data_IF_794217728684
#
_entry.id   IF_794217728684
#
_cell.length_a   1.000
_cell.length_b   1.000
_cell.length_c   1.000
_cell.angle_alpha   90.00
_cell.angle_beta   90.00
_cell.angle_gamma   90.00
#
_symmetry.space_group_name_H-M   'P 1'
#
loop_
_entity.id
_entity.type
_entity.pdbx_description
1 polymer ?
#
# COMPACT_ATOMS: atom_id res chain seq x y z
N UNK A 1 -27.24 4.47 -6.46
CA UNK A 1 -25.31 4.97 -6.50
C UNK A 1 -24.47 3.34 -6.30
N UNK A 2 -23.86 3.43 -6.41
CA UNK A 2 -22.80 2.15 -5.64
C UNK A 2 -21.46 2.94 -5.23
N UNK A 3 -20.50 2.33 -3.98
CA UNK A 3 -19.37 3.12 -3.69
C UNK A 3 -18.94 1.77 -3.22
N UNK A 4 -17.18 1.97 -4.14
CA UNK A 4 -16.24 0.68 -3.32
C UNK A 4 -15.77 1.46 -2.45
N UNK A 5 -14.81 1.29 -1.34
CA UNK A 5 -14.43 2.47 -0.67
C UNK A 5 -14.90 3.22 0.24
N UNK A 6 -14.46 4.27 0.68
CA UNK A 6 -14.71 5.93 1.26
C UNK A 6 -14.42 6.70 1.20
N UNK A 7 -15.23 7.61 1.25
CA UNK A 7 -15.14 9.23 0.74
C UNK A 7 -15.18 10.00 2.04
N UNK A 8 -13.73 11.03 1.88
CA UNK A 8 -14.33 12.75 2.47
C UNK A 8 -14.22 13.35 2.25
N UNK A 9 -15.57 14.86 2.66
CA UNK A 9 -15.45 15.61 2.40
C UNK A 9 -14.98 16.88 3.67
N UNK A 10 -14.14 17.64 3.15
CA UNK A 10 -13.28 18.64 4.29
C UNK A 10 -13.02 17.91 5.45
N UNK A 11 -12.59 16.93 5.68
CA UNK A 11 -11.83 16.33 6.40
C UNK A 11 -12.81 15.34 7.20
N UNK A 12 -14.32 15.05 6.65
CA UNK A 12 -15.39 14.57 7.11
C UNK A 12 -15.52 12.85 6.31
N UNK A 13 -15.66 11.71 7.02
CA UNK A 13 -16.05 10.81 6.27
C UNK A 13 -17.81 10.70 6.04
N UNK A 14 -17.75 10.18 4.71
CA UNK A 14 -19.57 10.90 4.61
C UNK A 14 -19.89 9.01 4.51
N UNK A 15 -20.65 8.90 5.51
CA UNK A 15 -21.82 7.93 5.42
C UNK A 15 -22.55 7.63 3.99
N UNK A 16 -23.45 6.84 3.08
CA UNK A 16 -23.86 6.92 2.22
C UNK A 16 -24.92 8.06 2.33
N UNK A 17 -25.88 7.98 3.18
CA UNK A 17 -26.90 8.80 3.09
C UNK A 17 -26.56 10.48 2.63
N UNK A 18 -25.24 10.74 3.53
CA UNK A 18 -24.57 12.14 3.72
C UNK A 18 -24.12 12.47 2.18
N UNK A 19 -23.49 10.53 1.31
CA UNK A 19 -23.13 11.51 0.07
C UNK A 19 -23.96 11.46 -0.96
N UNK A 20 -25.21 10.74 -1.10
CA UNK A 20 -26.78 11.09 -1.86
C UNK A 20 -27.02 12.19 -1.55
N UNK A 21 -27.15 13.00 -0.37
CA UNK A 21 -27.37 14.24 -0.23
C UNK A 21 -26.22 14.99 -1.08
N UNK A 22 -25.22 14.91 -1.08
CA UNK A 22 -23.95 16.28 -1.53
C UNK A 22 -24.13 16.04 -2.98
N UNK A 23 -24.52 14.68 -3.36
CA UNK A 23 -24.46 14.57 -4.91
C UNK A 23 -26.01 15.18 -5.52
N UNK A 24 -26.69 14.89 -4.49
CA UNK A 24 -28.06 15.46 -5.18
C UNK A 24 -28.27 17.43 -5.33
N UNK A 25 -28.04 17.71 -4.16
CA UNK A 25 -27.26 18.95 -3.55
C UNK A 25 -26.72 19.46 -5.09
N UNK A 26 -25.31 19.13 -4.95
CA UNK A 26 -24.28 20.00 -6.19
C UNK A 26 -23.48 18.52 -6.38
N UNK A 27 -23.02 17.98 -7.84
CA UNK A 27 -22.82 17.27 -7.90
C UNK A 27 -21.20 17.49 -8.23
N UNK A 28 -21.46 19.13 -8.46
CA UNK A 28 -19.73 19.14 -8.84
C UNK A 28 -18.48 19.34 -7.61
N UNK A 29 -18.99 19.23 -6.33
CA UNK A 29 -18.28 18.74 -5.13
C UNK A 29 -17.64 17.30 -5.05
N UNK A 30 -17.81 16.68 -6.41
CA UNK A 30 -17.24 15.00 -6.42
C UNK A 30 -15.69 15.35 -6.75
N UNK A 31 -15.70 16.49 -7.60
CA UNK A 31 -14.12 17.38 -7.69
C UNK A 31 -13.41 17.31 -6.58
N UNK A 32 -13.41 17.90 -5.18
CA UNK A 32 -13.39 17.98 -4.30
C UNK A 32 -13.03 16.69 -3.10
N UNK A 33 -13.48 15.25 -3.49
CA UNK A 33 -13.67 14.43 -2.77
C UNK A 33 -12.34 13.95 -2.19
N UNK A 34 -11.90 13.65 -1.25
CA UNK A 34 -10.82 12.46 -0.77
C UNK A 34 -11.28 11.13 -0.04
N UNK A 35 -10.36 10.43 0.05
CA UNK A 35 -10.54 9.09 0.48
C UNK A 35 -9.90 7.88 -0.48
N UNK A 36 -10.54 6.86 -0.62
CA UNK A 36 -10.45 5.48 -1.32
C UNK A 36 -11.14 4.69 -2.19
N UNK A 37 -11.78 6.25 -2.96
CA UNK A 37 -13.03 4.99 -3.58
C UNK A 37 -13.21 4.79 -5.40
N UNK A 38 -14.00 4.39 -5.75
CA UNK A 38 -14.80 4.28 -6.97
C UNK A 38 -16.04 4.37 -6.39
N UNK A 39 -16.22 5.31 -7.14
CA UNK A 39 -18.30 5.36 -7.06
C UNK A 39 -18.75 5.70 -8.89
N UNK A 40 -19.93 5.04 -8.42
CA UNK A 40 -21.21 5.19 -9.28
C UNK A 40 -22.19 5.93 -8.74
N UNK A 41 -22.12 6.67 -9.58
CA UNK A 41 -23.77 7.78 -9.43
C UNK A 41 -24.28 8.08 -10.74
N UNK A 42 -25.77 8.11 -11.06
CA UNK A 42 -26.73 8.16 -12.44
C UNK A 42 -25.63 8.15 -13.75
N UNK A 43 -25.55 8.34 -14.51
CA UNK A 43 -24.55 7.94 -15.64
C UNK A 43 -23.21 8.29 -15.32
N UNK A 44 -23.11 8.58 -14.28
CA UNK A 44 -20.90 9.07 -13.87
C UNK A 44 -20.89 8.26 -13.24
N UNK A 45 -19.43 7.93 -12.81
CA UNK A 45 -18.45 7.70 -12.29
C UNK A 45 -17.15 8.25 -12.11
N UNK A 46 -16.68 7.98 -10.74
CA UNK A 46 -15.41 9.08 -10.43
C UNK A 46 -14.75 7.93 -9.27
N UNK A 47 -12.86 8.18 -9.42
CA UNK A 47 -12.37 7.57 -8.98
C UNK A 47 -11.34 8.13 -8.19
N UNK A 48 -10.74 7.78 -6.88
CA UNK A 48 -10.04 8.67 -6.13
C UNK A 48 -8.39 9.05 -7.21
N UNK A 49 -8.12 9.99 -6.06
CA UNK A 49 -7.21 10.41 -7.11
C UNK A 49 -5.92 9.94 -7.70
N UNK A 50 -5.28 8.98 -6.82
CA UNK A 50 -4.27 8.18 -7.18
C UNK A 50 -4.74 6.75 -7.46
N UNK A 51 -6.00 6.78 -7.72
CA UNK A 51 -6.36 4.98 -8.06
C UNK A 51 -6.36 4.14 -6.74
N UNK A 52 -6.20 4.23 -5.77
CA UNK A 52 -5.89 3.59 -4.78
C UNK A 52 -7.06 2.44 -4.53
N UNK A 53 -8.50 2.45 -4.88
CA UNK A 53 -9.43 1.83 -5.54
C UNK A 53 -9.86 1.38 -6.66
N UNK A 54 -9.56 -0.14 -6.98
CA UNK A 54 -9.59 -0.42 -8.53
C UNK A 54 -10.91 0.07 -9.27
N UNK A 55 -10.93 0.40 -10.62
CA UNK A 55 -12.31 0.65 -11.00
C UNK A 55 -12.00 1.28 -12.27
N UNK A 56 -12.85 0.66 -13.51
CA UNK A 56 -12.84 1.20 -14.92
C UNK A 56 -12.46 2.44 -15.25
N UNK A 57 -13.21 3.43 -14.67
CA UNK A 57 -12.84 4.69 -15.06
C UNK A 57 -11.03 5.03 -14.32
N UNK A 58 -10.39 5.64 -15.34
CA UNK A 58 -9.17 6.40 -14.73
C UNK A 58 -8.79 6.79 -13.42
N UNK A 59 -7.58 6.50 -12.67
CA UNK A 59 -7.71 7.26 -11.22
C UNK A 59 -7.76 8.93 -11.61
N UNK A 60 -8.15 9.74 -10.56
CA UNK A 60 -8.52 11.37 -10.68
C UNK A 60 -9.29 11.41 -11.31
N UNK A 61 -10.23 10.68 -12.03
CA UNK A 61 -11.39 11.09 -13.22
C UNK A 61 -12.77 10.70 -13.05
N UNK A 62 -13.35 12.21 -13.60
CA UNK A 62 -14.89 11.90 -13.67
C UNK A 62 -15.42 11.71 -14.95
N UNK A 63 -16.18 10.53 -15.22
CA UNK A 63 -16.34 10.31 -16.67
C UNK A 63 -17.92 10.19 -16.52
N UNK A 64 -18.59 10.70 -16.97
CA UNK A 64 -20.09 10.36 -17.16
C UNK A 64 -20.67 10.32 -18.93
N UNK A 65 -21.06 9.55 -19.17
CA UNK A 65 -22.19 8.47 -20.04
C UNK A 65 -20.51 8.43 -21.01
N UNK A 66 -19.82 7.78 -20.57
CA UNK A 66 -18.29 7.55 -21.28
C UNK A 66 -17.54 8.12 -21.64
N UNK A 67 -17.40 9.61 -20.97
CA UNK A 67 -17.04 10.69 -21.57
C UNK A 67 -15.95 11.51 -20.45
N UNK A 68 -14.80 11.43 -20.44
CA UNK A 68 -14.47 12.64 -19.63
C UNK A 68 -15.08 14.26 -19.18
N UNK A 69 -15.54 13.86 -18.06
CA UNK A 69 -15.92 15.78 -17.64
C UNK A 69 -15.63 16.66 -16.73
N UNK A 70 -14.57 15.63 -15.89
CA UNK A 70 -14.13 16.51 -14.92
C UNK A 70 -12.88 15.52 -14.02
N UNK A 71 -11.81 15.57 -13.22
CA UNK A 71 -10.83 15.25 -12.55
C UNK A 71 -10.91 15.53 -10.99
N UNK A 72 -10.90 14.79 -10.54
CA UNK A 72 -10.63 14.56 -8.90
C UNK A 72 -9.63 15.37 -8.61
N UNK A 73 -9.73 16.25 -7.84
CA UNK A 73 -8.29 17.36 -7.55
C UNK A 73 -8.90 17.78 -5.88
N UNK A 74 -9.45 17.06 -5.14
CA UNK A 74 -9.18 17.32 -3.73
C UNK A 74 -8.31 18.62 -3.23
N UNK A 75 -7.95 19.66 -2.29
CA UNK A 75 -7.75 20.63 -1.92
C UNK A 75 -6.26 20.06 -0.79
N UNK A 76 -5.20 20.51 -1.78
CA UNK A 76 -4.38 20.13 -1.33
C UNK A 76 -3.70 21.07 0.45
N UNK A 77 -3.56 20.48 1.58
CA UNK A 77 -3.74 21.78 2.88
C UNK A 77 -2.34 21.68 3.02
N UNK A 78 -2.07 22.63 3.83
CA UNK A 78 -0.78 23.43 3.78
C UNK A 78 -0.59 22.59 5.43
N UNK A 79 -0.70 21.81 5.63
CA UNK A 79 -0.39 20.72 7.16
C UNK A 79 1.05 20.65 7.64
N UNK A 80 1.75 20.67 8.82
CA UNK A 80 2.33 19.75 8.72
C UNK A 80 2.95 18.08 8.80
N UNK A 81 4.07 17.83 8.05
CA UNK A 81 4.11 16.22 7.98
C UNK A 81 3.31 15.44 8.63
N UNK A 82 3.62 15.21 10.49
CA UNK A 82 3.38 14.49 11.20
C UNK A 82 1.75 14.53 11.55
N UNK A 83 1.24 15.87 11.22
CA UNK A 83 -0.31 16.02 11.21
C UNK A 83 -1.09 15.75 10.00
N UNK A 84 -0.30 16.05 8.78
CA UNK A 84 -0.75 15.18 7.68
C UNK A 84 -0.88 13.42 7.55
N UNK A 85 0.29 12.95 8.05
CA UNK A 85 -0.04 11.47 8.23
C UNK A 85 -0.48 10.98 9.73
N UNK A 86 -0.73 11.69 10.64
CA UNK A 86 -2.07 11.39 11.77
C UNK A 86 -3.02 11.50 10.94
N UNK A 87 -3.10 12.24 10.47
CA UNK A 87 -5.11 12.65 10.19
C UNK A 87 -5.57 11.51 9.20
N UNK A 88 -4.36 11.20 8.32
CA UNK A 88 -4.64 10.69 6.90
C UNK A 88 -4.92 8.96 7.63
N UNK A 89 -3.86 8.43 8.72
CA UNK A 89 -4.25 7.25 9.29
C UNK A 89 -5.21 7.26 9.91
N UNK A 90 -5.45 7.89 11.06
CA UNK A 90 -6.84 8.00 12.16
C UNK A 90 -8.18 7.79 11.16
N UNK A 91 -8.27 8.73 9.86
CA UNK A 91 -9.34 8.24 9.62
C UNK A 91 -9.92 7.08 8.77
N UNK A 92 -9.08 6.14 8.39
CA UNK A 92 -8.99 4.79 8.21
C UNK A 92 -9.01 3.77 8.98
N UNK A 93 -8.80 4.20 10.61
CA UNK A 93 -8.55 3.89 11.87
C UNK A 93 -9.93 2.95 12.77
N UNK A 94 -11.21 3.42 11.64
CA UNK A 94 -12.29 3.00 12.24
C UNK A 94 -12.88 1.43 12.47
N UNK A 95 -12.27 0.62 11.20
CA UNK A 95 -12.11 -0.91 10.68
C UNK A 95 -11.18 -1.09 10.02
N UNK A 96 -10.84 -2.37 9.97
CA UNK A 96 -9.48 -3.04 9.91
C UNK A 96 -8.10 -3.69 10.35
N UNK A 97 -7.71 -4.13 9.39
CA UNK A 97 -6.33 -4.76 10.25
C UNK A 97 -5.06 -4.13 9.90
N UNK A 98 -4.05 -3.95 10.45
CA UNK A 98 -2.65 -3.55 9.86
C UNK A 98 -1.58 -4.40 9.51
N UNK A 99 -1.62 -4.64 8.13
CA UNK A 99 -0.50 -5.56 7.43
C UNK A 99 1.39 -4.61 8.61
N UNK A 100 1.88 -5.46 9.44
CA UNK A 100 2.80 -5.17 10.40
C UNK A 100 4.30 -6.12 9.56
N UNK A 101 4.79 -4.66 8.46
CA UNK A 101 6.01 -6.07 8.27
C UNK A 101 6.84 -5.90 9.30
N UNK A 102 7.00 -4.86 9.87
CA UNK A 102 8.48 -4.82 11.00
C UNK A 102 8.90 -3.69 10.81
N UNK A 103 8.92 -2.76 8.90
CA UNK A 103 9.99 -1.98 8.70
C UNK A 103 9.08 -0.81 9.74
N UNK A 104 10.00 0.04 9.42
CA UNK A 104 9.06 1.98 10.01
C UNK A 104 7.89 2.44 9.13
N UNK A 105 7.69 1.86 7.79
CA UNK A 105 6.66 2.48 7.07
C UNK A 105 5.62 2.00 7.59
N UNK A 106 5.13 0.63 7.57
CA UNK A 106 4.13 -0.20 8.60
C UNK A 106 4.20 0.07 9.60
N UNK A 107 5.28 0.51 10.75
CA UNK A 107 5.38 0.59 12.13
C UNK A 107 4.58 1.79 12.19
N UNK A 108 5.06 2.49 11.62
CA UNK A 108 4.16 3.54 11.97
C UNK A 108 2.57 3.97 11.53
N UNK A 109 2.10 3.43 10.59
CA UNK A 109 0.57 3.23 10.41
C UNK A 109 0.24 2.61 11.63
N UNK A 110 0.56 1.29 12.21
CA UNK A 110 0.34 0.41 13.14
C UNK A 110 0.16 1.48 14.58
N UNK A 111 1.20 1.83 15.11
CA UNK A 111 1.19 3.08 16.06
C UNK A 111 0.41 4.15 15.99
N UNK A 112 -0.32 4.67 14.97
CA UNK A 112 -1.08 5.90 14.74
C UNK A 112 -2.25 4.73 15.23
N UNK A 113 -2.50 3.82 13.93
CA UNK A 113 -3.77 3.65 13.69
C UNK A 113 -4.42 2.37 15.00
N UNK A 114 -3.43 2.16 15.99
CA UNK A 114 -3.83 0.76 16.71
C UNK A 114 -5.22 0.26 16.61
N UNK A 115 -4.70 -0.42 15.74
CA UNK A 115 -5.44 -1.40 15.18
C UNK A 115 -4.63 -3.17 15.29
N UNK A 116 -5.80 -4.12 15.37
CA UNK A 116 -4.85 -5.25 15.31
C UNK A 116 -4.41 -5.27 14.41
N UNK A 117 -3.11 -5.82 14.53
CA UNK A 117 -1.81 -6.10 13.16
C UNK A 117 -1.51 -7.68 12.65
N UNK A 118 -1.54 -7.46 11.54
CA UNK A 118 -1.33 -9.30 11.14
C UNK A 118 0.46 -9.18 10.76
N UNK A 119 1.10 -10.27 10.78
CA UNK A 119 2.53 -10.69 9.70
C UNK A 119 2.04 -11.54 9.15
N UNK A 120 3.02 -11.95 7.93
CA UNK A 120 2.90 -12.89 7.31
C UNK A 120 4.15 -13.55 6.74
N UNK A 121 4.71 -15.06 6.44
CA UNK A 121 6.06 -15.16 6.58
C UNK A 121 6.32 -16.52 6.67
N UNK A 122 7.15 -17.42 6.39
CA UNK A 122 7.60 -18.62 6.72
C UNK A 122 7.78 -18.74 7.89
N UNK A 123 8.18 -20.14 8.55
CA UNK A 123 8.74 -20.11 10.07
C UNK A 123 10.18 -19.38 10.71
N UNK A 124 10.39 -18.94 11.10
CA UNK A 124 11.42 -18.08 11.46
C UNK A 124 11.95 -17.24 10.91
N UNK A 125 11.05 -16.43 9.90
CA UNK A 125 11.74 -15.72 8.66
C UNK A 125 11.84 -14.29 9.62
N UNK A 126 12.64 -13.34 9.18
CA UNK A 126 13.03 -11.60 9.98
C UNK A 126 11.87 -10.97 9.81
N UNK A 127 10.69 -10.95 9.02
CA UNK A 127 9.46 -10.11 9.04
C UNK A 127 8.72 -10.58 10.31
N UNK A 128 8.37 -11.68 10.46
CA UNK A 128 7.79 -12.37 12.11
C UNK A 128 8.60 -11.85 12.93
N UNK A 129 9.54 -11.91 12.74
CA UNK A 129 10.46 -11.61 14.28
C UNK A 129 10.62 -9.69 14.71
N UNK A 130 10.53 -9.33 13.47
CA UNK A 130 10.72 -7.97 13.49
C UNK A 130 9.44 -7.13 14.09
N UNK A 131 8.41 -8.16 13.58
CA UNK A 131 7.10 -7.54 14.02
C UNK A 131 6.41 -7.88 15.13
N UNK A 132 6.88 -8.99 15.64
CA UNK A 132 6.26 -9.13 17.00
C UNK A 132 7.41 -8.16 17.80
N UNK A 133 8.81 -8.02 17.57
CA UNK A 133 9.22 -6.93 18.55
C UNK A 133 8.75 -5.62 18.89
N UNK A 134 8.17 -5.17 17.08
CA UNK A 134 7.13 -4.01 16.80
C UNK A 134 6.35 -3.80 17.83
N UNK A 135 5.24 -4.96 17.97
CA UNK A 135 3.68 -5.30 18.29
C UNK A 135 4.27 -5.31 19.78
N UNK A 136 5.40 -6.03 20.19
CA UNK A 136 5.30 -5.92 21.51
C UNK A 136 5.66 -3.93 22.15
N UNK A 137 6.76 -3.72 21.78
CA UNK A 137 6.97 -2.39 22.15
C UNK A 137 5.92 -1.38 22.10
N UNK A 138 5.39 -1.92 21.09
CA UNK A 138 3.85 -0.63 20.68
C UNK A 138 2.52 -0.89 21.40
N UNK A 139 2.61 -1.69 21.85
CA UNK A 139 1.92 -2.48 22.88
C UNK A 139 0.26 -3.41 22.16
N UNK A 140 0.70 -3.76 21.14
CA UNK A 140 -0.02 -3.95 19.87
C UNK A 140 -0.50 -5.35 19.73
N UNK A 141 -1.77 -5.89 19.53
CA UNK A 141 -2.19 -7.34 19.38
C UNK A 141 -2.04 -7.61 17.63
N UNK A 142 -1.33 -8.62 17.55
CA UNK A 142 -0.40 -9.01 16.69
C UNK A 142 -1.03 -10.62 15.95
N UNK A 143 -1.40 -10.90 14.84
CA UNK A 143 -1.66 -12.00 14.23
C UNK A 143 -0.85 -12.39 13.63
N UNK A 144 -0.09 -13.58 13.61
CA UNK A 144 1.30 -14.08 13.12
C UNK A 144 0.47 -15.19 12.04
N UNK A 145 0.74 -15.14 11.22
CA UNK A 145 1.10 -15.98 9.75
C UNK A 145 1.95 -17.12 9.39
N UNK A 146 2.35 -18.26 9.71
CA UNK A 146 2.99 -19.21 9.75
C UNK A 146 3.10 -19.59 8.34
N UNK A 147 3.28 -19.07 7.44
CA UNK A 147 3.42 -19.89 5.79
C UNK A 147 3.95 -21.02 5.59
N UNK A 148 3.30 -22.38 4.98
CA UNK A 148 4.06 -23.64 4.95
C UNK A 148 4.86 -23.41 3.72
N UNK A 149 5.96 -24.58 3.06
CA UNK A 149 5.74 -24.13 1.69
C UNK A 149 5.06 -24.92 0.98
N UNK A 150 4.34 -25.59 1.26
CA UNK A 150 2.95 -26.14 0.34
C UNK A 150 1.96 -25.22 0.19
N UNK A 151 1.72 -24.45 1.23
CA UNK A 151 0.60 -23.17 0.77
C UNK A 151 1.47 -22.16 -0.58
N UNK A 152 2.73 -22.46 -0.27
CA UNK A 152 3.62 -21.29 -1.61
C UNK A 152 3.06 -21.78 -2.47
N UNK A 153 3.28 -23.50 -2.51
CA UNK A 153 3.30 -23.99 -3.88
C UNK A 153 1.86 -24.08 -4.62
N UNK A 154 0.40 -23.69 -4.04
CA UNK A 154 -0.58 -23.99 -4.02
C UNK A 154 -1.02 -22.59 -4.59
N UNK A 155 -0.30 -21.40 -3.51
CA UNK A 155 -1.06 -20.18 -4.05
C UNK A 155 -0.42 -19.32 -5.47
N UNK A 156 0.96 -20.24 -5.90
CA UNK A 156 1.59 -19.39 -7.15
C UNK A 156 1.00 -19.70 -8.42
N UNK A 157 0.14 -20.71 -8.89
CA UNK A 157 -0.80 -20.65 -10.12
C UNK A 157 -1.69 -19.57 -9.97
N UNK A 158 -2.15 -19.73 -8.82
CA UNK A 158 -3.03 -18.12 -8.34
C UNK A 158 -2.63 -16.86 -8.84
N UNK A 159 -1.62 -16.27 -8.08
CA UNK A 159 -0.93 -14.94 -8.34
C UNK A 159 -0.51 -15.21 -9.02
N UNK A 160 0.30 -16.02 -10.24
CA UNK A 160 0.70 -15.97 -11.16
C UNK A 160 -0.68 -15.73 -12.19
N UNK A 161 -2.09 -16.14 -12.27
CA UNK A 161 -2.64 -16.12 -13.31
C UNK A 161 -3.21 -14.33 -12.89
N UNK A 162 -2.92 -13.97 -11.63
CA UNK A 162 -3.78 -12.29 -11.71
C UNK A 162 -2.65 -10.83 -12.09
N UNK A 163 -1.39 -11.91 -12.26
CA UNK A 163 -0.55 -10.88 -12.89
C UNK A 163 -0.28 -10.87 -13.97
N UNK A 164 -0.55 -9.58 -14.93
CA UNK A 164 -0.60 -9.58 -16.34
C UNK A 164 0.56 -10.19 -17.00
N UNK A 165 1.77 -9.72 -16.51
CA UNK A 165 3.07 -10.34 -16.98
C UNK A 165 4.34 -10.34 -15.91
N UNK A 166 4.19 -11.58 -15.41
CA UNK A 166 4.58 -11.80 -13.76
C UNK A 166 6.12 -11.84 -14.22
N UNK A 167 7.14 -11.27 -13.65
CA UNK A 167 8.16 -11.43 -13.22
C UNK A 167 8.39 -11.71 -11.80
N UNK A 168 9.83 -12.59 -11.71
CA UNK A 168 10.00 -13.25 -10.28
C UNK A 168 9.45 -12.13 -8.56
N UNK A 169 10.36 -10.91 -9.35
CA UNK A 169 9.83 -10.32 -8.00
C UNK A 169 8.23 -9.62 -7.85
N UNK A 170 7.53 -9.81 -8.69
CA UNK A 170 5.97 -9.49 -8.69
C UNK A 170 5.34 -10.58 -8.64
N UNK A 171 5.77 -11.27 -8.20
CA UNK A 171 5.22 -12.75 -8.34
C UNK A 171 6.01 -12.95 -6.59
N UNK A 172 6.63 -12.49 -6.20
CA UNK A 172 7.35 -12.85 -4.50
C UNK A 172 6.34 -11.63 -4.01
N UNK A 173 6.38 -10.33 -4.28
CA UNK A 173 5.38 -9.65 -3.41
C UNK A 173 3.83 -9.98 -3.39
N UNK A 174 3.22 -10.34 -4.63
CA UNK A 174 1.96 -10.74 -4.82
C UNK A 174 1.71 -11.64 -3.71
N UNK A 175 2.31 -13.28 -4.05
CA UNK A 175 2.28 -14.27 -2.97
C UNK A 175 2.10 -13.90 -1.43
N UNK A 176 3.22 -12.64 -1.53
CA UNK A 176 2.87 -12.18 0.13
C UNK A 176 1.94 -11.11 0.40
N UNK A 177 1.02 -10.90 -0.40
CA UNK A 177 -0.16 -10.31 -0.14
C UNK A 177 -1.16 -11.29 -0.35
N UNK A 178 -1.22 -11.85 -0.84
CA UNK A 178 -2.05 -13.25 -0.92
C UNK A 178 -2.63 -13.83 0.13
N UNK A 179 -1.44 -13.61 1.07
CA UNK A 179 -1.65 -14.99 2.11
C UNK A 179 -1.69 -13.31 2.99
N UNK A 180 -1.26 -12.47 3.51
CA UNK A 180 -2.02 -11.26 3.93
C UNK A 180 -3.47 -11.13 3.80
N UNK A 181 -4.06 -10.89 2.66
CA UNK A 181 -5.20 -10.82 2.25
C UNK A 181 -6.53 -11.59 2.55
N UNK A 182 -5.63 -12.59 2.60
CA UNK A 182 -6.44 -14.60 2.52
C UNK A 182 -6.51 -14.33 4.15
N UNK A 183 -5.85 -14.08 5.16
CA UNK A 183 -5.78 -14.09 6.27
C UNK A 183 -6.42 -12.86 7.25
N UNK A 184 -6.32 -11.39 6.35
CA UNK A 184 -7.46 -10.85 7.00
C UNK A 184 -8.80 -11.16 6.60
N UNK A 185 -9.24 -11.25 5.36
CA UNK A 185 -10.43 -11.89 5.02
C UNK A 185 -10.68 -13.33 6.47
N UNK A 186 -9.81 -14.21 6.85
CA UNK A 186 -10.43 -15.05 7.57
C UNK A 186 -10.30 -14.85 9.38
N UNK A 187 -9.90 -13.34 9.28
CA UNK A 187 -10.06 -12.80 10.86
C UNK A 187 -11.28 -11.76 10.39
N UNK A 188 -12.05 -11.71 10.06
CA UNK A 188 -13.36 -10.77 9.10
C UNK A 188 -12.68 -9.62 8.49
N UNK A 189 -11.76 -8.93 8.53
CA UNK A 189 -11.60 -7.70 8.15
C UNK A 189 -11.27 -8.08 6.20
N UNK A 190 -12.16 -6.46 6.31
CA UNK A 190 -11.96 -6.44 4.70
C UNK A 190 -10.74 -5.43 4.15
N UNK A 191 -10.71 -4.56 5.24
CA UNK A 191 -9.92 -3.36 5.00
C UNK A 191 -8.46 -3.67 5.28
N UNK A 192 -7.38 -3.49 4.48
CA UNK A 192 -6.07 -3.52 5.36
C UNK A 192 -5.18 -2.32 5.14
N UNK A 193 -4.69 -2.02 5.97
CA UNK A 193 -3.71 -0.53 6.11
C UNK A 193 -2.93 -1.14 5.97
N UNK A 194 -1.80 -0.16 4.78
CA UNK A 194 -0.42 -0.64 4.66
C UNK A 194 0.32 0.36 4.80
N UNK A 195 1.43 -0.04 5.04
CA UNK A 195 2.97 1.29 4.59
C UNK A 195 3.25 1.65 2.72
N UNK A 196 2.07 1.09 2.29
CA UNK A 196 2.73 1.16 0.54
C UNK A 196 2.75 2.60 0.41
N UNK A 197 3.25 2.91 -0.26
CA UNK A 197 3.61 4.43 -1.34
C UNK A 197 4.90 5.47 -0.24
N UNK A 198 5.04 4.18 1.13
CA UNK A 198 6.37 5.15 1.42
C UNK A 198 7.46 5.32 0.95
N UNK A 199 7.79 4.23 -0.07
CA UNK A 199 9.18 4.57 -0.17
C UNK A 199 9.74 5.40 -1.43
N UNK A 200 8.27 5.61 -2.95
CA UNK A 200 8.46 6.14 -3.38
C UNK A 200 7.80 8.19 -2.64
N UNK A 201 6.98 8.20 -1.96
CA UNK A 201 6.35 9.46 -1.65
C UNK A 201 7.91 10.29 -0.90
N UNK A 202 8.39 9.65 0.20
CA UNK A 202 9.65 9.57 1.08
C UNK A 202 10.80 9.22 0.43
N UNK A 203 11.14 9.00 -0.36
CA UNK A 203 12.57 8.24 -0.94
C UNK A 203 13.14 7.14 -0.13
N UNK A 204 12.39 6.32 -0.12
CA UNK A 204 12.58 4.93 0.58
C UNK A 204 13.95 3.31 -0.47
N UNK A 205 13.78 3.90 -1.61
CA UNK A 205 14.38 3.19 -2.06
C UNK A 205 16.58 3.11 -2.22
N UNK A 206 16.97 2.43 -2.07
CA UNK A 206 18.72 2.81 -2.06
C UNK A 206 19.22 2.88 -2.86
N UNK A 207 18.81 3.25 -4.32
CA UNK A 207 19.08 3.75 -5.53
C UNK A 207 19.24 5.25 -5.11
N UNK A 208 18.15 5.73 -4.28
CA UNK A 208 18.09 7.49 -4.09
C UNK A 208 19.49 7.97 -3.43
N UNK A 209 20.16 7.38 -2.87
CA UNK A 209 21.62 7.46 -1.95
C UNK A 209 22.59 7.30 -2.77
N UNK A 210 22.59 6.95 -4.22
CA UNK A 210 23.49 7.06 -5.39
C UNK A 210 23.20 7.72 -6.38
N UNK A 211 22.02 8.37 -5.97
CA UNK A 211 21.12 9.17 -7.32
C UNK A 211 21.79 10.65 -7.05
N UNK A 212 22.86 11.09 -8.06
CA UNK A 212 23.23 12.29 -8.18
C UNK A 212 22.27 13.74 -7.92
N UNK A 213 22.15 14.35 -6.58
CA UNK A 213 21.12 15.53 -6.22
C UNK A 213 20.38 16.51 -7.43
N UNK A 214 20.90 16.72 -8.45
CA UNK A 214 20.41 17.52 -9.44
C UNK A 214 19.14 16.35 -10.48
N UNK A 215 19.28 14.76 -10.18
CA UNK A 215 18.40 14.01 -11.06
C UNK A 215 17.75 13.15 -9.94
N UNK A 216 17.70 13.40 -8.76
CA UNK A 216 16.51 13.22 -7.65
C UNK A 216 14.80 13.98 -7.92
N UNK A 217 15.08 15.22 -8.34
CA UNK A 217 13.82 15.33 -8.47
C UNK A 217 13.11 14.46 -9.91
N UNK A 218 13.47 14.17 -11.08
CA UNK A 218 12.95 13.78 -12.06
C UNK A 218 13.13 11.81 -11.41
N UNK A 219 14.04 11.25 -10.92
CA UNK A 219 13.75 10.06 -10.56
C UNK A 219 12.93 9.82 -9.35
N UNK A 220 12.18 10.73 -8.67
CA UNK A 220 11.47 10.86 -7.58
C UNK A 220 9.78 10.89 -8.10
N UNK A 221 10.10 11.72 -8.92
CA UNK A 221 8.21 11.77 -10.14
C UNK A 221 8.45 10.22 -10.75
N UNK A 222 9.44 10.01 -11.50
CA UNK A 222 9.31 8.65 -12.30
C UNK A 222 8.63 7.07 -11.76
N UNK A 223 9.47 7.56 -10.61
CA UNK A 223 8.97 6.44 -9.28
C UNK A 223 6.71 6.72 -8.63
N UNK A 224 6.85 7.98 -8.73
CA UNK A 224 5.74 8.53 -8.04
C UNK A 224 4.86 7.31 -9.22
N UNK A 225 5.09 7.70 -10.29
CA UNK A 225 4.34 7.92 -11.38
C UNK A 225 3.99 6.17 -11.55
N UNK A 226 4.82 5.21 -11.30
CA UNK A 226 5.00 3.97 -11.28
C UNK A 226 3.61 3.30 -10.36
N UNK A 227 3.98 4.20 -9.30
CA UNK A 227 2.56 3.40 -7.94
C UNK A 227 1.50 2.78 -8.97
N UNK A 228 1.25 3.56 -9.57
CA UNK A 228 -0.34 3.26 -10.41
C UNK A 228 -0.81 1.52 -10.74
N UNK A 229 0.52 1.22 -11.58
CA UNK A 229 1.20 0.15 -11.78
C UNK A 229 0.99 -0.73 -11.04
N UNK A 230 1.81 -0.58 -9.43
CA UNK A 230 2.04 -1.08 -8.81
C UNK A 230 0.75 -1.61 -8.02
N UNK A 231 0.05 -0.17 -7.73
CA UNK A 231 -1.28 -0.56 -7.01
C UNK A 231 -2.29 -1.10 -8.06
N UNK A 232 -2.56 -1.35 -8.73
CA UNK A 232 -2.91 -1.99 -9.73
C UNK A 232 -2.74 -3.93 -9.59
N UNK A 233 -1.46 -4.11 -9.43
CA UNK A 233 -1.45 -5.76 -9.11
C UNK A 233 -1.62 -5.74 -7.87
N UNK A 234 -1.57 -4.87 -6.51
CA UNK A 234 -1.18 -5.56 -5.15
C UNK A 234 -2.86 -5.24 -4.86
N UNK A 235 -3.47 -4.13 -5.05
CA UNK A 235 -4.88 -4.43 -5.32
C UNK A 235 -5.89 -5.53 -5.91
N UNK A 236 -5.48 -5.88 -7.11
CA UNK A 236 -6.01 -7.09 -7.66
C UNK A 236 -6.01 -8.22 -7.00
N UNK A 237 -4.44 -8.26 -6.34
CA UNK A 237 -4.89 -9.58 -5.59
C UNK A 237 -5.53 -9.39 -4.04
N UNK A 238 -5.35 -8.67 -3.68
CA UNK A 238 -6.44 -8.21 -2.27
C UNK A 238 -7.81 -8.47 -2.54
N UNK A 239 -8.49 -7.73 -3.64
CA UNK A 239 -9.88 -7.74 -3.84
C UNK A 239 -10.00 -9.53 -4.10
N UNK A 240 -9.44 -9.98 -4.72
CA UNK A 240 -9.46 -11.73 -5.23
C UNK A 240 -9.49 -12.70 -4.06
N UNK A 241 -8.93 -11.93 -3.04
CA UNK A 241 -9.08 -12.57 -1.64
C UNK A 241 -10.49 -12.35 -0.98
N UNK A 242 -11.42 -10.92 -1.37
CA UNK A 242 -12.58 -10.41 -0.67
C UNK A 242 -11.75 -9.05 0.68
N UNK A 243 -10.56 -8.95 0.23
CA UNK A 243 -10.29 -7.83 1.00
C UNK A 243 -9.80 -6.41 0.19
N UNK A 244 -9.20 -5.00 0.50
CA UNK A 244 -8.73 -3.85 -0.04
C UNK A 244 -7.14 -3.65 0.98
N UNK A 245 -6.66 -3.21 -0.02
CA UNK A 245 -5.26 -2.53 0.83
C UNK A 245 -5.90 -0.99 0.59
N UNK A 246 -5.30 -0.23 1.91
CA UNK A 246 -5.47 1.14 2.34
C UNK A 246 -4.24 1.14 2.08
N UNK A 247 -3.85 2.84 1.79
CA UNK A 247 -2.61 3.44 1.41
C UNK A 247 -2.97 4.76 2.19
N UNK A 248 -2.43 4.75 3.32
CA UNK A 248 -2.51 6.36 3.99
C UNK A 248 -1.13 7.17 3.50
N UNK A 249 -0.09 6.91 3.29
CA UNK A 249 0.70 7.43 2.45
C UNK A 249 0.71 8.28 1.38
N UNK A 250 -0.63 7.63 0.40
CA UNK A 250 -1.13 8.51 -0.65
C UNK A 250 -1.98 9.26 -0.85
N UNK A 251 -2.93 9.69 0.65
CA UNK A 251 -3.40 10.44 1.38
C UNK A 251 -3.00 12.08 0.50
N UNK A 252 -4.04 12.50 -0.06
CA UNK A 252 -3.23 14.27 -0.49
C UNK A 252 -2.90 14.67 0.38
N UNK A 253 -2.93 14.95 1.69
CA UNK A 253 -2.64 16.19 2.83
C UNK A 253 -1.39 15.25 3.05
N UNK A 254 -1.09 13.69 2.82
CA UNK A 254 0.49 13.35 3.09
C UNK A 254 1.19 13.54 2.04
N UNK A 255 1.04 13.23 0.90
CA UNK A 255 1.83 13.30 -0.62
C UNK A 255 2.15 15.16 -0.99
N UNK A 256 0.92 15.92 -0.61
CA UNK A 256 1.21 17.43 -0.46
C UNK A 256 2.16 17.84 0.62
N UNK A 257 2.13 17.58 1.49
CA UNK A 257 2.78 18.16 2.94
C UNK A 257 4.49 16.91 2.50
N UNK A 258 4.74 16.32 2.27
CA UNK A 258 5.67 15.29 1.71
C UNK A 258 6.45 16.16 0.41
N UNK A 259 5.62 16.75 -0.80
CA UNK A 259 5.65 16.99 -1.98
C UNK A 259 6.95 18.56 -1.60
N UNK A 260 6.49 18.88 -0.29
CA UNK A 260 6.84 20.27 0.12
C UNK A 260 8.48 20.35 0.27
N UNK A 261 8.80 19.16 0.50
CA UNK A 261 10.06 18.81 1.35
C UNK A 261 11.01 18.47 -0.10
N UNK A 262 12.02 19.21 -0.41
CA UNK A 262 13.32 19.04 -1.30
C UNK A 262 13.48 17.58 -1.78
N UNK A 263 13.96 16.85 -1.99
CA UNK A 263 14.22 15.54 -2.25
C UNK A 263 15.54 15.36 -1.31
N UNK A 264 16.09 15.88 -1.82
CA UNK A 264 17.58 15.84 -0.90
C UNK A 264 17.85 16.21 0.00
N UNK A 265 16.39 16.66 1.18
CA UNK A 265 16.43 16.70 2.56
C UNK A 265 15.38 15.30 2.74
N UNK A 266 14.81 14.86 1.88
CA UNK A 266 14.54 13.50 2.11
C UNK A 266 15.29 12.31 1.89
N UNK A 267 16.44 12.49 1.43
CA UNK A 267 17.01 11.23 1.33
C UNK A 267 18.80 12.43 1.92
N UNK A 268 18.72 12.43 2.55
CA UNK A 268 20.24 13.16 3.16
C UNK A 268 21.09 11.91 4.31
N UNK A 269 21.92 12.35 4.06
CA UNK A 269 23.65 11.98 5.20
C UNK A 269 23.41 10.43 5.58
N UNK A 270 23.11 9.62 4.11
CA UNK A 270 22.73 8.24 4.08
C UNK A 270 21.57 7.96 4.70
N UNK A 271 21.10 8.30 5.11
CA UNK A 271 19.39 8.23 5.71
C UNK A 271 18.14 8.07 4.44
N UNK A 272 17.60 7.54 4.50
CA UNK A 272 16.87 7.28 3.60
C UNK A 272 15.20 7.80 4.29
N UNK A 273 14.19 8.08 3.67
CA UNK A 273 12.82 8.15 3.93
C UNK A 273 12.64 9.19 5.40
N UNK A 274 13.84 9.98 5.27
CA UNK A 274 14.12 10.66 6.07
C UNK A 274 12.98 11.42 7.12
N UNK A 275 12.53 11.78 6.80
CA UNK A 275 11.07 13.24 7.38
C UNK A 275 10.04 11.92 7.67
N UNK A 276 9.83 10.67 7.01
CA UNK A 276 9.14 9.82 7.67
C UNK A 276 9.86 9.15 9.27
N UNK A 277 11.00 9.13 8.77
CA UNK A 277 11.57 8.47 10.35
C UNK A 277 11.06 9.28 11.42
N UNK A 278 11.58 10.60 11.08
CA UNK A 278 11.31 11.61 12.22
C UNK A 278 9.86 11.79 13.01
N UNK A 279 9.18 11.80 12.06
CA UNK A 279 7.63 11.63 12.52
C UNK A 279 7.32 10.53 12.92
N UNK A 280 8.13 8.75 12.71
CA UNK A 280 8.16 7.90 13.38
C UNK A 280 8.99 7.68 14.92
N UNK A 281 9.96 8.47 14.92
CA UNK A 281 10.16 9.26 16.10
C UNK A 281 9.43 9.45 17.17
N UNK A 282 8.01 9.74 16.83
CA UNK A 282 7.02 10.83 17.66
C UNK A 282 6.64 9.60 18.29
N UNK A 283 6.18 8.44 17.97
CA UNK A 283 5.38 7.29 18.41
C UNK A 283 6.10 6.27 18.55
N UNK A 284 7.39 6.00 18.41
CA UNK A 284 8.40 4.86 18.62
C UNK A 284 9.65 4.98 18.71
N UNK A 285 10.26 4.23 19.60
CA UNK A 285 11.99 4.24 20.11
C UNK A 285 12.81 4.89 18.62
N UNK A 286 13.94 5.34 18.47
CA UNK A 286 14.86 5.89 17.32
C UNK A 286 14.80 4.72 16.97
N UNK A 287 15.21 3.51 18.03
CA UNK A 287 16.00 2.23 17.16
C UNK A 287 15.36 1.97 16.44
N UNK A 288 13.85 1.66 16.27
CA UNK A 288 12.93 1.18 15.85
C UNK A 288 12.84 2.41 14.44
N UNK A 289 12.72 3.46 14.87
CA UNK A 289 11.99 4.80 13.54
C UNK A 289 13.42 4.62 12.48
N UNK A 290 14.15 4.33 12.75
CA UNK A 290 15.55 4.44 12.08
C UNK A 290 16.28 3.33 11.72
N UNK A 291 15.38 1.78 11.76
CA UNK A 291 16.04 0.90 11.56
C UNK A 291 16.00 0.73 9.76
N UNK A 292 16.71 0.02 9.50
CA UNK A 292 17.00 -0.20 8.32
C UNK A 292 16.74 -1.54 7.60
N UNK A 293 15.22 -1.77 7.47
CA UNK A 293 14.85 -3.25 7.49
C UNK A 293 15.34 -3.69 6.00
N UNK A 294 14.99 -5.17 5.60
CA UNK A 294 15.76 -5.52 3.84
C UNK A 294 14.45 -5.66 3.32
N UNK A 295 13.94 -5.62 2.00
CA UNK A 295 13.16 -5.10 1.23
C UNK A 295 11.89 -6.23 1.75
N UNK A 296 10.97 -5.95 1.66
CA UNK A 296 9.50 -6.92 1.93
C UNK A 296 9.09 -8.37 1.31
N UNK A 297 9.91 -8.70 -0.20
CA UNK A 297 10.32 -9.64 -1.25
C UNK A 297 11.73 -10.52 -0.40
N UNK A 298 11.56 -10.53 0.77
CA UNK A 298 13.16 -11.14 0.89
C UNK A 298 12.90 -11.36 2.36
N UNK A 299 12.16 -10.78 3.61
CA UNK A 299 12.16 -10.80 4.75
C UNK A 299 11.24 -11.56 5.01
N UNK A 300 10.30 -11.81 4.23
CA UNK A 300 9.31 -13.03 4.85
C UNK A 300 9.88 -14.38 4.13
N UNK A 301 10.63 -14.39 3.71
CA UNK A 301 11.20 -16.18 3.38
C UNK A 301 10.74 -16.64 2.09
N UNK A 302 9.10 -15.79 1.80
CA UNK A 302 8.32 -16.40 0.30
C UNK A 302 9.33 -16.38 -0.66
N UNK A 303 10.61 -15.64 -1.15
CA UNK A 303 11.06 -15.66 -2.39
C UNK A 303 12.34 -16.99 -2.45
N UNK A 304 12.80 -17.23 -1.11
CA UNK A 304 13.66 -18.10 -0.90
C UNK A 304 13.06 -19.26 -0.60
N UNK A 305 12.08 -19.89 -0.63
CA UNK A 305 11.30 -20.55 -1.14
C UNK A 305 10.34 -20.90 -2.46
N UNK A 306 10.46 -19.70 -3.09
CA UNK A 306 9.58 -19.90 -4.66
C UNK A 306 11.08 -20.51 -5.64
N UNK A 307 12.17 -19.77 -4.79
CA UNK A 307 13.25 -20.38 -5.46
C UNK A 307 13.76 -22.11 -5.24
N UNK A 308 13.40 -22.95 -4.37
CA UNK A 308 13.44 -23.75 -3.78
C UNK A 308 12.56 -24.49 -4.33
N UNK A 309 11.20 -23.88 -4.75
CA UNK A 309 9.66 -24.84 -5.71
C UNK A 309 10.94 -24.84 -7.15
N UNK A 310 10.94 -23.63 -7.72
CA UNK A 310 11.56 -23.40 -9.05
C UNK A 310 12.87 -24.93 -9.19
N UNK A 311 13.94 -24.70 -8.53
CA UNK A 311 14.43 -25.85 -8.72
C UNK A 311 14.28 -27.23 -8.17
N UNK A 312 13.29 -27.53 -7.47
CA UNK A 312 12.55 -28.77 -7.38
C UNK A 312 12.13 -29.03 -8.58
N UNK A 313 11.47 -28.47 -9.38
CA UNK A 313 10.65 -28.60 -10.82
C UNK A 313 11.92 -28.49 -11.61
N UNK A 314 13.38 -28.86 -11.83
CA UNK A 314 14.06 -28.79 -12.87
C UNK A 314 14.52 -27.25 -13.24
N UNK A 315 13.85 -26.55 -12.75
CA UNK A 315 14.38 -25.10 -13.10
C UNK A 315 15.60 -24.18 -12.05
N UNK A 316 16.95 -24.58 -12.52
CA UNK A 316 17.98 -24.42 -11.67
C UNK A 316 18.73 -23.26 -11.58
N UNK A 317 18.54 -22.79 -12.83
CA UNK A 317 19.06 -21.32 -12.90
C UNK A 317 18.23 -20.43 -13.65
N UNK A 318 16.68 -20.21 -13.67
CA UNK A 318 15.92 -19.25 -13.95
C UNK A 318 14.00 -19.85 -13.98
N UNK A 319 14.42 -18.71 -12.35
CA UNK A 319 12.54 -18.56 -12.15
C UNK A 319 11.79 -18.06 -12.93
N UNK A 320 12.37 -17.08 -13.62
CA UNK A 320 11.54 -16.70 -14.99
C UNK A 320 11.15 -17.81 -15.42
N UNK A 321 11.64 -18.77 -15.91
CA UNK A 321 10.93 -19.75 -17.01
C UNK A 321 10.32 -20.81 -16.14
N UNK A 322 10.48 -21.13 -15.09
CA UNK A 322 9.61 -21.72 -14.04
C UNK A 322 8.13 -21.07 -13.90
N UNK A 323 8.16 -19.44 -13.90
CA UNK A 323 6.98 -18.62 -14.19
C UNK A 323 6.24 -19.24 -14.93
N UNK A 324 7.13 -18.45 -16.42
CA UNK A 324 6.73 -18.88 -17.46
C UNK A 324 5.34 -20.65 -17.72
N UNK A 325 6.35 -21.45 -17.09
CA UNK A 325 5.50 -23.06 -17.51
C UNK A 325 4.54 -23.08 -16.88
N UNK A 326 4.27 -22.65 -15.16
CA UNK A 326 3.18 -22.71 -14.66
C UNK A 326 1.85 -21.89 -15.11
N UNK A 327 2.15 -20.37 -16.11
CA UNK A 327 1.22 -19.74 -16.57
C UNK A 327 0.85 -20.02 -17.95
N UNK A 328 1.35 -20.83 -18.35
CA UNK A 328 0.87 -22.30 -19.45
C UNK A 328 0.14 -23.37 -19.07
N UNK A 329 0.44 -24.02 -18.30
CA UNK A 329 -0.25 -25.28 -17.50
C UNK A 329 -1.21 -24.80 -16.73
#
# INVERSE_FOLDING_TARGET
MHLTGWIELEGKKLSPEELEQVLERDPSLVSRFNGEFYLEYGTCSARDQYGIIPGPCPAGSIMCDGKAVGTIHPPCQNLPLADAIRSAIEIRSDTGITALSGGVDSALVAAVAQRPCLVVGMEGCHDIRQATEVATILDLSLHVRTVTPQDVADALPVVISLIHDPNPVDVAIGTTLYFVAETAQDLGYERILTGQGADEVFGGYARYLETPPHLLDEVFARDFDSLSRQGKRDQGIARSMGAYLSMPYLDIRVVCAAQAIPPTERVQGGVRKKPLREVASLYMPESYAYYEKKAMQYGTGIWKEIKRIARQNGYHSSVSDFITHIRRT
#
